data_IF_636888665637
#
_entry.id   IF_636888665637
#
_cell.length_a   1.000
_cell.length_b   1.000
_cell.length_c   1.000
_cell.angle_alpha   90.00
_cell.angle_beta   90.00
_cell.angle_gamma   90.00
#
_symmetry.space_group_name_H-M   'P 1'
#
loop_
_entity.id
_entity.type
_entity.pdbx_description
1 polymer ?
#
# COMPACT_ATOMS: atom_id res chain seq x y z
N UNK A 1 5.34 22.02 20.19
CA UNK A 1 6.97 21.21 20.34
C UNK A 1 6.44 19.46 20.44
N UNK A 2 7.30 19.11 19.18
CA UNK A 2 7.43 17.79 19.36
C UNK A 2 7.91 16.89 20.70
N UNK A 3 7.46 16.12 21.24
CA UNK A 3 8.36 15.35 21.88
C UNK A 3 8.78 14.17 21.24
N UNK A 4 9.48 13.44 21.63
CA UNK A 4 10.46 12.66 21.45
C UNK A 4 9.97 11.12 20.54
N UNK A 5 8.34 11.24 21.21
CA UNK A 5 7.74 10.31 21.03
C UNK A 5 7.45 10.29 19.60
N UNK A 6 7.01 11.45 19.31
CA UNK A 6 6.48 11.74 17.84
C UNK A 6 7.68 12.33 17.06
N UNK A 7 8.71 12.58 17.58
CA UNK A 7 10.06 12.52 16.54
C UNK A 7 10.18 11.49 15.77
N UNK A 8 10.37 10.10 16.57
CA UNK A 8 10.11 9.00 16.05
C UNK A 8 9.27 8.30 15.14
N UNK A 9 7.96 8.85 15.59
CA UNK A 9 6.79 8.36 14.54
C UNK A 9 7.49 8.89 12.58
N UNK A 10 7.93 10.28 12.96
CA UNK A 10 8.08 10.73 12.03
C UNK A 10 9.44 10.32 11.06
N UNK A 11 10.34 9.86 11.97
CA UNK A 11 11.42 9.11 11.18
C UNK A 11 10.98 8.30 10.65
N UNK A 12 9.91 7.18 11.21
CA UNK A 12 9.39 6.18 10.99
C UNK A 12 8.63 6.30 9.48
N UNK A 13 7.92 7.40 10.07
CA UNK A 13 7.12 7.42 8.22
C UNK A 13 7.80 8.21 7.33
N UNK A 14 8.57 8.79 7.43
CA UNK A 14 9.85 9.21 6.52
C UNK A 14 10.53 7.76 5.86
N UNK A 15 10.85 7.10 6.45
CA UNK A 15 11.63 5.89 6.12
C UNK A 15 10.76 4.89 5.35
N UNK A 16 9.45 4.98 6.03
CA UNK A 16 8.67 4.48 5.17
C UNK A 16 8.31 4.69 3.85
N UNK A 17 7.98 6.14 3.32
CA UNK A 17 7.96 7.13 2.19
C UNK A 17 9.09 6.34 1.70
N UNK A 18 10.31 6.42 1.87
CA UNK A 18 11.73 6.11 1.11
C UNK A 18 11.52 4.91 0.54
N UNK A 19 10.79 3.85 1.62
CA UNK A 19 10.74 2.52 1.27
C UNK A 19 9.45 2.25 0.02
N UNK A 20 8.35 2.75 0.34
CA UNK A 20 7.08 3.37 -0.58
C UNK A 20 7.59 3.40 -1.71
N UNK A 21 8.90 4.35 -2.50
CA UNK A 21 8.87 5.39 -3.45
C UNK A 21 10.19 4.51 -4.01
N UNK A 22 11.09 3.79 -3.36
CA UNK A 22 11.76 2.89 -3.60
C UNK A 22 11.84 1.50 -4.64
N UNK A 23 10.55 0.62 -3.59
CA UNK A 23 10.60 -0.90 -3.62
C UNK A 23 9.08 -0.46 -4.24
N UNK A 24 8.04 0.11 -4.47
CA UNK A 24 6.47 0.37 -4.62
C UNK A 24 5.56 -0.36 -2.99
N UNK A 25 4.54 0.61 -2.89
CA UNK A 25 3.36 0.17 -2.75
C UNK A 25 3.39 -0.02 -1.00
N UNK A 26 4.82 -0.11 -0.50
CA UNK A 26 4.59 -0.27 1.33
C UNK A 26 4.42 0.02 2.13
N UNK A 27 3.89 1.80 1.85
CA UNK A 27 4.05 2.83 2.88
C UNK A 27 3.25 2.25 4.21
N UNK A 28 1.96 2.10 3.81
CA UNK A 28 0.65 1.08 4.27
C UNK A 28 1.05 -0.05 5.44
N UNK A 29 1.33 -0.86 4.69
CA UNK A 29 1.94 -1.82 5.28
C UNK A 29 2.78 -1.87 6.27
N UNK A 30 3.77 -1.14 6.10
CA UNK A 30 4.73 -0.70 7.05
C UNK A 30 4.03 0.46 8.15
N UNK A 31 3.64 1.35 7.84
CA UNK A 31 3.08 2.03 9.15
C UNK A 31 1.95 1.75 9.96
N UNK A 32 1.18 1.40 9.46
CA UNK A 32 -0.23 0.66 10.05
C UNK A 32 0.10 0.08 10.95
N UNK A 33 1.02 -1.33 11.53
CA UNK A 33 1.63 -1.88 12.21
C UNK A 33 1.77 -0.87 13.53
N UNK A 34 2.64 -0.08 13.18
CA UNK A 34 3.50 0.09 13.89
C UNK A 34 2.83 1.72 15.10
N UNK A 35 1.66 2.43 13.36
CA UNK A 35 1.40 3.07 14.63
C UNK A 35 -0.10 2.36 15.50
N UNK A 36 -0.28 1.76 15.28
CA UNK A 36 -1.41 0.17 16.09
C UNK A 36 -0.78 -0.05 17.39
N UNK A 37 0.68 -0.67 16.83
CA UNK A 37 1.53 -0.95 18.49
C UNK A 37 1.58 0.15 18.99
N UNK A 38 2.16 1.65 18.54
CA UNK A 38 2.40 2.65 19.45
C UNK A 38 0.84 2.86 20.47
N UNK A 39 -0.44 2.38 20.01
CA UNK A 39 -1.62 2.63 20.95
C UNK A 39 -2.34 2.88 19.84
N UNK A 40 -2.38 3.87 19.02
CA UNK A 40 -2.98 4.58 17.71
C UNK A 40 -3.89 3.37 17.65
N UNK A 41 -5.56 4.68 17.37
CA UNK A 41 -6.58 3.39 16.83
C UNK A 41 -6.78 3.44 15.48
N UNK A 42 -7.44 2.12 14.72
CA UNK A 42 -7.73 1.83 13.63
C UNK A 42 -8.26 3.25 13.08
N UNK A 43 -9.12 3.55 13.23
CA UNK A 43 -10.16 4.57 12.65
C UNK A 43 -9.20 6.21 12.56
N UNK A 44 -8.16 6.54 13.17
CA UNK A 44 -7.17 7.60 12.83
C UNK A 44 -5.78 6.99 12.25
N UNK A 45 -5.53 5.72 11.91
CA UNK A 45 -4.11 5.32 11.49
C UNK A 45 -4.65 5.20 10.27
N UNK A 46 -5.47 4.96 9.69
CA UNK A 46 -6.63 4.21 8.31
C UNK A 46 -6.57 5.61 7.68
N UNK A 47 -7.26 6.46 7.92
CA UNK A 47 -7.66 7.91 7.28
C UNK A 47 -5.90 8.85 6.95
N UNK A 48 -5.14 8.06 8.27
CA UNK A 48 -3.90 9.11 8.34
C UNK A 48 -2.76 8.52 7.01
N UNK A 49 -2.87 7.53 7.50
CA UNK A 49 -1.62 6.73 6.42
C UNK A 49 -2.52 7.25 5.10
N UNK A 50 -3.98 6.64 4.49
CA UNK A 50 -4.13 7.13 3.25
C UNK A 50 -3.91 8.49 2.41
N UNK A 51 -4.38 9.84 3.64
CA UNK A 51 -4.07 10.74 3.18
C UNK A 51 -2.63 11.32 2.92
N UNK A 52 -1.66 10.77 4.11
CA UNK A 52 -0.34 11.61 3.94
C UNK A 52 0.63 10.41 2.54
N UNK A 53 0.15 9.03 2.58
CA UNK A 53 0.55 8.32 1.07
C UNK A 53 0.03 9.05 0.11
N UNK A 54 -1.36 9.42 -0.45
CA UNK A 54 -1.83 10.33 -1.19
C UNK A 54 -0.83 11.44 -1.81
N UNK A 55 -0.24 12.16 -0.64
CA UNK A 55 0.61 12.74 -0.78
C UNK A 55 1.86 12.70 -1.20
N UNK A 56 2.86 11.60 -0.75
CA UNK A 56 3.88 11.04 -1.05
C UNK A 56 3.78 10.42 -2.57
N UNK A 57 2.64 9.50 -3.01
CA UNK A 57 2.27 8.95 -4.24
C UNK A 57 2.17 10.27 -5.40
N UNK A 58 1.31 11.03 -5.08
CA UNK A 58 1.54 12.67 -6.17
C UNK A 58 2.88 13.01 -6.17
N UNK A 59 3.68 13.53 -5.27
CA UNK A 59 5.41 14.04 -5.66
C UNK A 59 6.25 12.87 -5.93
N UNK A 60 5.81 11.80 -5.71
CA UNK A 60 6.28 10.38 -6.74
C UNK A 60 5.94 10.81 -7.96
N UNK A 61 4.46 10.64 -8.43
CA UNK A 61 3.93 10.36 -9.68
C UNK A 61 4.68 11.41 -10.44
N UNK A 62 4.72 12.83 -10.03
CA UNK A 62 5.45 13.58 -11.03
C UNK A 62 6.65 13.68 -11.14
N UNK A 63 7.76 13.19 -9.78
CA UNK A 63 9.03 12.50 -10.21
C UNK A 63 9.50 11.52 -11.25
N UNK A 64 8.83 11.06 -11.05
CA UNK A 64 8.76 9.66 -12.29
C UNK A 64 8.80 10.18 -13.48
N UNK A 65 7.83 10.65 -13.74
CA UNK A 65 7.04 11.13 -14.98
C UNK A 65 8.42 12.37 -15.65
N UNK A 66 8.03 13.55 -14.29
CA UNK A 66 10.62 14.02 -15.14
C UNK A 66 11.15 13.14 -15.60
N UNK A 67 11.42 11.92 -15.04
CA UNK A 67 12.48 11.37 -15.21
C UNK A 67 12.12 10.44 -16.53
N UNK A 68 11.01 10.65 -16.82
CA UNK A 68 10.31 9.19 -18.31
C UNK A 68 10.54 7.78 -17.73
N UNK A 69 10.27 7.34 -16.91
CA UNK A 69 10.12 6.28 -15.97
C UNK A 69 9.21 4.73 -16.38
N UNK A 70 8.12 5.67 -17.15
CA UNK A 70 7.09 5.07 -18.09
C UNK A 70 6.72 5.66 -19.49
N UNK A 71 6.27 4.36 -19.91
CA UNK A 71 5.84 4.43 -21.61
C UNK A 71 4.67 4.36 -21.63
N UNK A 72 3.53 4.42 -22.57
CA UNK A 72 2.11 4.64 -22.94
C UNK A 72 1.57 3.34 -22.46
N UNK A 73 2.40 2.13 -22.77
CA UNK A 73 1.82 0.77 -22.36
C UNK A 73 2.03 0.38 -20.71
N UNK A 74 2.52 1.30 -20.06
CA UNK A 74 2.82 1.32 -18.37
C UNK A 74 1.59 2.14 -18.11
N UNK A 75 1.01 3.45 -18.40
CA UNK A 75 0.04 3.69 -18.13
C UNK A 75 -1.74 2.60 -18.07
N UNK A 76 -1.50 1.63 -19.08
CA UNK A 76 -2.87 0.80 -19.40
C UNK A 76 -2.68 -0.15 -18.43
N UNK A 77 -1.53 -0.50 -17.52
CA UNK A 77 -1.31 -1.30 -16.47
C UNK A 77 -1.77 -1.16 -15.35
N UNK A 78 -1.05 0.73 -14.84
CA UNK A 78 -1.63 1.67 -14.10
C UNK A 78 -3.39 2.03 -13.75
N UNK A 79 -3.63 1.71 -15.20
CA UNK A 79 -5.52 2.15 -14.86
C UNK A 79 -6.08 0.54 -14.52
N UNK A 80 -5.09 0.05 -14.92
CA UNK A 80 -5.63 -1.75 -14.88
C UNK A 80 -5.94 -2.06 -13.27
N UNK A 81 -5.05 -1.24 -12.46
CA UNK A 81 -4.74 -1.36 -11.22
C UNK A 81 -5.32 -0.38 -10.38
N UNK A 82 -5.44 1.22 -10.60
CA UNK A 82 -5.89 1.90 -10.13
C UNK A 82 -7.36 2.19 -9.82
N UNK A 83 -8.14 2.04 -11.41
CA UNK A 83 -9.30 2.00 -11.61
C UNK A 83 -10.46 0.96 -10.16
N UNK A 84 -9.71 -0.27 -10.33
CA UNK A 84 -10.55 -1.38 -9.75
C UNK A 84 -10.18 -1.14 -8.08
N UNK A 85 -8.72 -0.83 -7.79
CA UNK A 85 -8.66 -0.26 -6.46
C UNK A 85 -9.07 0.74 -5.80
N UNK A 86 -9.82 1.72 -6.49
CA UNK A 86 -10.27 2.56 -6.28
C UNK A 86 -11.42 2.80 -5.94
N UNK A 87 -12.22 2.01 -6.54
CA UNK A 87 -13.46 1.23 -6.63
C UNK A 87 -13.53 0.65 -4.92
N UNK A 88 -12.45 -0.47 -4.95
CA UNK A 88 -12.73 -1.03 -3.42
C UNK A 88 -12.35 -0.41 -2.34
N UNK A 89 -11.51 0.61 -2.51
CA UNK A 89 -11.06 0.71 -1.72
C UNK A 89 -12.23 1.96 -0.06
N UNK A 90 -13.49 2.93 -1.62
CA UNK A 90 -14.54 2.89 -1.07
C UNK A 90 -15.09 1.87 0.56
N UNK A 91 -15.10 0.64 -0.28
CA UNK A 91 -15.65 0.04 0.57
C UNK A 91 -14.54 -0.90 1.14
N UNK A 92 -13.72 -0.53 1.47
CA UNK A 92 -12.62 -1.41 2.60
C UNK A 92 -13.01 -0.18 3.71
N UNK A 93 -12.67 1.23 3.49
CA UNK A 93 -12.97 2.24 4.30
C UNK A 93 -14.69 1.91 4.79
N UNK A 94 -15.40 1.97 4.21
CA UNK A 94 -16.83 1.78 4.90
C UNK A 94 -17.13 0.68 5.66
N UNK A 95 -16.58 -0.48 5.19
CA UNK A 95 -16.37 -1.30 6.88
C UNK A 95 -15.43 -1.36 7.67
N UNK A 96 -14.36 -0.66 7.74
CA UNK A 96 -13.21 -0.07 8.90
C UNK A 96 -14.13 0.59 9.95
N UNK A 97 -14.92 1.71 9.11
CA UNK A 97 -15.57 2.80 10.20
C UNK A 97 -16.73 1.89 10.79
N UNK A 98 -17.58 1.12 10.09
CA UNK A 98 -18.66 0.47 11.02
C UNK A 98 -18.46 -0.71 11.16
N UNK A 99 -17.44 -1.44 11.56
CA UNK A 99 -16.71 -2.77 12.26
C UNK A 99 -16.58 -2.07 13.93
N UNK A 100 -16.18 -3.01 14.64
CA UNK A 100 -15.45 -3.08 16.00
C UNK A 100 -14.08 -3.03 16.32
N UNK A 101 -13.42 -1.97 16.82
CA UNK A 101 -11.63 -1.83 16.25
C UNK A 101 -11.22 -3.02 16.72
N UNK A 102 -11.82 -4.28 17.32
CA UNK A 102 -11.38 -5.20 17.84
C UNK A 102 -11.12 -6.17 16.59
N UNK A 103 -12.20 -6.35 15.84
CA UNK A 103 -12.00 -6.90 14.68
C UNK A 103 -10.95 -6.16 13.22
N UNK A 104 -11.39 -4.85 13.53
CA UNK A 104 -10.54 -4.04 12.60
C UNK A 104 -9.57 -4.59 13.03
N UNK A 105 -8.23 -4.38 13.55
CA UNK A 105 -6.93 -4.89 14.72
C UNK A 105 -6.69 -5.92 14.75
N UNK A 106 -7.80 -6.76 14.68
CA UNK A 106 -7.51 -8.86 14.12
C UNK A 106 -7.02 -8.52 12.97
N UNK A 107 -7.93 -8.52 12.17
CA UNK A 107 -7.92 -8.32 10.70
C UNK A 107 -6.33 -7.82 9.78
N UNK A 108 -6.10 -6.73 10.75
CA UNK A 108 -5.08 -5.78 9.97
C UNK A 108 -3.74 -6.75 10.17
N UNK A 109 -3.70 -6.96 11.36
CA UNK A 109 -2.36 -8.40 12.07
C UNK A 109 -2.36 -9.45 11.28
N UNK A 110 -3.87 -10.15 10.79
CA UNK A 110 -3.43 -11.03 9.97
C UNK A 110 -3.07 -11.18 9.02
N UNK A 111 -3.64 -10.51 8.00
CA UNK A 111 -3.15 -9.83 6.71
C UNK A 111 -1.47 -9.20 6.46
N UNK A 112 -0.96 -8.40 7.62
CA UNK A 112 0.60 -8.16 7.66
C UNK A 112 1.44 -9.44 7.78
N UNK A 113 0.98 -10.31 8.91
CA UNK A 113 1.38 -11.80 8.66
C UNK A 113 1.55 -12.68 7.64
N UNK A 114 0.36 -12.79 6.88
CA UNK A 114 0.43 -13.40 5.78
C UNK A 114 1.02 -12.77 4.17
N UNK A 115 0.91 -11.36 4.57
CA UNK A 115 2.11 -10.88 3.44
C UNK A 115 3.73 -11.10 3.75
N UNK A 116 3.86 -10.71 5.13
CA UNK A 116 5.18 -11.09 5.54
C UNK A 116 5.88 -12.77 5.67
N UNK A 117 4.69 -13.58 5.21
CA UNK A 117 4.85 -15.06 5.00
C UNK A 117 5.30 -15.37 3.78
N UNK A 118 4.18 -14.66 2.84
CA UNK A 118 4.46 -14.78 1.24
C UNK A 118 5.86 -14.17 0.60
N UNK A 119 5.91 -13.29 1.39
CA UNK A 119 7.59 -12.81 1.43
C UNK A 119 8.62 -13.27 1.29
N UNK A 120 8.54 -13.91 2.48
CA UNK A 120 9.81 -15.17 3.36
C UNK A 120 9.60 -16.21 2.32
N UNK A 121 8.30 -17.22 1.58
CA UNK A 121 7.97 -18.04 0.89
C UNK A 121 8.36 -17.47 -0.45
N UNK A 122 8.61 -16.98 -0.97
CA UNK A 122 9.32 -15.92 -2.50
C UNK A 122 7.91 -16.83 -3.20
N UNK A 123 6.72 -16.87 -3.05
CA UNK A 123 5.76 -17.77 -3.90
C UNK A 123 5.11 -16.75 -5.00
N UNK A 124 6.13 -16.65 -6.15
CA UNK A 124 5.58 -15.91 -7.17
C UNK A 124 4.09 -16.25 -7.72
N UNK A 125 3.16 -15.29 -8.45
CA UNK A 125 2.02 -15.15 -8.62
C UNK A 125 2.15 -14.58 -10.42
N UNK A 126 1.80 -15.76 -11.41
CA UNK A 126 1.44 -15.28 -12.53
C UNK A 126 0.78 -14.59 -12.79
N UNK A 127 1.51 -13.31 -13.49
CA UNK A 127 0.59 -12.05 -14.23
C UNK A 127 -0.45 -12.88 -15.62
N UNK A 128 -1.39 -11.92 -15.03
CA UNK A 128 -2.58 -12.30 -16.17
C UNK A 128 -3.83 -11.06 -16.05
N UNK A 129 -3.81 -10.17 -17.19
CA UNK A 129 -4.89 -8.80 -17.12
C UNK A 129 -6.26 -9.06 -15.53
N UNK A 130 -6.93 -10.21 -16.42
CA UNK A 130 -7.68 -11.11 -14.94
C UNK A 130 -7.11 -11.15 -13.63
N UNK A 131 -5.81 -11.40 -13.47
CA UNK A 131 -5.58 -11.57 -12.08
C UNK A 131 -5.03 -10.46 -11.45
N UNK A 132 -4.62 -10.04 -12.40
CA UNK A 132 -4.16 -8.26 -12.00
C UNK A 132 -5.35 -7.51 -11.42
N UNK A 133 -6.59 -7.52 -12.15
CA UNK A 133 -7.72 -6.46 -12.22
C UNK A 133 -8.47 -7.34 -10.60
N UNK A 134 -8.53 -8.49 -10.07
CA UNK A 134 -9.19 -9.39 -9.17
C UNK A 134 -7.70 -8.61 -7.77
N UNK A 135 -6.69 -9.17 -7.94
CA UNK A 135 -6.16 -8.56 -7.44
C UNK A 135 -6.03 -6.87 -6.44
N UNK A 136 -5.82 -6.40 -7.93
CA UNK A 136 -5.91 -5.25 -7.31
C UNK A 136 -7.43 -4.76 -6.84
N UNK A 137 -8.03 -5.25 -7.07
CA UNK A 137 -9.81 -5.00 -6.41
C UNK A 137 -9.13 -5.33 -4.86
N UNK A 138 -9.25 -6.78 -4.58
CA UNK A 138 -8.59 -6.94 -2.97
C UNK A 138 -8.16 -6.27 -2.50
N UNK A 139 -6.65 -5.61 -2.97
CA UNK A 139 -5.63 -4.90 -2.42
C UNK A 139 -6.66 -3.49 -2.43
N UNK A 140 -6.52 -2.87 -2.65
CA UNK A 140 -7.71 -1.54 -2.78
C UNK A 140 -8.64 -1.86 -1.54
N UNK A 141 -9.24 -2.87 -1.18
CA UNK A 141 -10.24 -2.92 0.12
C UNK A 141 -9.35 -3.32 0.76
N UNK A 142 -8.50 -3.77 0.98
CA UNK A 142 -7.44 -3.91 1.77
C UNK A 142 -7.24 -2.43 2.25
N UNK A 143 -6.40 -1.74 0.98
CA UNK A 143 -5.87 -0.13 1.69
C UNK A 143 -7.02 0.33 1.70
N UNK A 144 -8.34 0.85 1.54
CA UNK A 144 -9.54 0.81 2.61
C UNK A 144 -9.94 0.60 3.90
N UNK A 145 -9.57 -0.72 4.13
CA UNK A 145 -9.50 -1.39 5.78
C UNK A 145 -8.45 -1.03 6.36
N UNK A 146 -7.15 -0.95 6.00
CA UNK A 146 -6.18 -0.91 6.86
C UNK A 146 -5.31 -0.12 6.85
N UNK A 147 -5.30 0.54 6.05
CA UNK A 147 -4.46 1.84 5.57
C UNK A 147 -3.11 1.12 4.41
N UNK A 148 -3.64 -0.23 4.32
CA UNK A 148 -2.07 -1.03 3.61
C UNK A 148 -2.62 -2.08 2.71
N UNK A 149 -1.32 -2.83 2.42
CA UNK A 149 -1.58 -4.13 1.92
C UNK A 149 -1.25 -4.65 0.17
N UNK A 150 -0.93 -3.33 -0.73
CA UNK A 150 -0.68 -3.52 -1.77
C UNK A 150 0.70 -4.14 -1.72
N UNK A 151 1.78 -3.53 -1.45
CA UNK A 151 2.99 -3.53 -1.76
C UNK A 151 3.99 -5.01 -1.75
N UNK A 152 3.70 -5.99 -0.80
CA UNK A 152 4.52 -6.82 -0.85
C UNK A 152 4.68 -7.50 -2.06
N UNK A 153 2.88 -7.72 -2.64
CA UNK A 153 2.27 -8.79 -3.31
C UNK A 153 2.11 -8.07 -4.60
N UNK A 154 2.05 -7.30 -4.61
CA UNK A 154 1.69 -6.47 -6.16
C UNK A 154 2.81 -5.86 -6.58
N UNK A 155 3.64 -4.92 -6.18
CA UNK A 155 5.09 -4.02 -6.69
C UNK A 155 6.15 -4.84 -6.52
N UNK A 156 6.75 -5.23 -5.39
CA UNK A 156 7.65 -5.39 -5.18
C UNK A 156 8.38 -6.37 -5.40
N UNK A 157 7.37 -7.82 -5.71
CA UNK A 157 7.84 -8.86 -6.02
C UNK A 157 7.43 -10.35 -5.97
N UNK A 158 5.93 -10.14 -6.11
CA UNK A 158 5.02 -11.43 -6.49
C UNK A 158 4.25 -11.36 -7.72
N UNK A 159 3.73 -9.98 -8.11
CA UNK A 159 3.05 -10.51 -9.27
C UNK A 159 3.50 -9.30 -11.01
N UNK A 160 4.00 -8.42 -10.12
CA UNK A 160 4.85 -7.22 -11.28
C UNK A 160 6.09 -7.89 -11.62
N UNK A 161 6.76 -8.73 -11.24
CA UNK A 161 8.11 -9.08 -12.04
C UNK A 161 8.05 -9.45 -13.29
N UNK A 162 7.14 -9.81 -13.74
CA UNK A 162 7.47 -9.78 -15.71
C UNK A 162 7.17 -8.39 -16.24
N UNK A 163 7.69 -7.48 -15.79
CA UNK A 163 7.43 -5.90 -15.91
C UNK A 163 9.13 -4.95 -15.71
N UNK A 164 9.60 -4.65 -16.53
CA UNK A 164 11.04 -4.06 -16.03
C UNK A 164 10.63 -3.14 -14.57
N UNK A 165 12.02 -3.30 -13.81
CA UNK A 165 11.58 -2.58 -12.44
C UNK A 165 11.09 -0.91 -12.11
N UNK A 166 12.07 -0.28 -13.18
CA UNK A 166 11.55 1.13 -13.61
C UNK A 166 10.31 1.26 -13.14
N UNK A 167 9.53 0.90 -14.24
CA UNK A 167 7.88 1.30 -14.16
C UNK A 167 7.38 0.76 -12.92
N UNK A 168 7.72 -0.27 -12.63
CA UNK A 168 6.84 -0.83 -11.82
C UNK A 168 6.98 -0.26 -10.32
N UNK A 169 7.68 0.74 -9.74
CA UNK A 169 7.83 0.98 -8.77
C UNK A 169 7.35 2.81 -8.96
N UNK A 170 6.92 2.98 -10.26
CA UNK A 170 5.99 4.00 -10.66
C UNK A 170 4.79 3.91 -11.09
N UNK A 171 4.39 3.00 -10.56
CA UNK A 171 2.76 2.63 -10.97
C UNK A 171 2.05 2.45 -9.62
#
# INVERSE_FOLDING_TARGET
>A
MFDLFTLGILLVAFIAALVDTSLGMCYGTILAPILLIAGYSPEVVVPTILFSQLVVDIGGGVTHTKVKNFTRKDIKVALLVAIPATIFVSLGVFLNVNLPTIITKTYIGLIVILLGLLLLLGIKLRKTSKRLVFISSIAGFNKGFMGGGFGPVVVSGQIVLNHDVRPSVSI
#
